data_IF_112646888002
#
_entry.id   IF_112646888002
#
_cell.length_a   1.000
_cell.length_b   1.000
_cell.length_c   1.000
_cell.angle_alpha   90.00
_cell.angle_beta   90.00
_cell.angle_gamma   90.00
#
_symmetry.space_group_name_H-M   'P 1'
#
loop_
_entity.id
_entity.type
_entity.pdbx_description
1 polymer ?
#
# COMPACT_ATOMS: atom_id res chain seq x y z
N UNK A 1 -37.67 -7.47 -10.41
CA UNK A 1 -36.96 -6.97 -12.07
C UNK A 1 -38.09 -6.23 -12.17
N UNK A 2 -38.44 -4.81 -12.07
CA UNK A 2 -38.92 -3.68 -13.21
C UNK A 2 -37.72 -3.26 -14.09
N UNK A 3 -37.53 -3.68 -15.01
CA UNK A 3 -36.82 -2.72 -16.26
C UNK A 3 -37.08 -1.12 -15.92
N UNK A 4 -37.07 -0.76 -15.35
CA UNK A 4 -37.09 0.62 -15.94
C UNK A 4 -36.42 1.25 -17.01
N UNK A 5 -37.29 1.65 -17.88
CA UNK A 5 -36.56 2.55 -19.00
C UNK A 5 -35.99 3.62 -18.67
N UNK A 6 -34.32 4.09 -19.25
CA UNK A 6 -33.80 5.38 -19.12
C UNK A 6 -34.89 5.90 -20.06
N UNK A 7 -35.18 6.91 -19.82
CA UNK A 7 -36.50 7.64 -20.61
C UNK A 7 -35.73 9.00 -21.04
N UNK A 8 -34.90 8.57 -22.14
CA UNK A 8 -34.04 10.54 -23.06
C UNK A 8 -35.09 10.97 -23.45
N UNK A 9 -35.68 11.83 -22.54
CA UNK A 9 -36.80 13.06 -23.37
C UNK A 9 -35.87 14.38 -23.81
N UNK A 10 -36.36 14.24 -25.58
CA UNK A 10 -35.77 15.32 -26.35
C UNK A 10 -36.36 16.83 -25.85
N UNK A 11 -35.10 17.56 -25.78
CA UNK A 11 -35.41 19.00 -26.07
C UNK A 11 -36.44 19.62 -26.09
N UNK A 12 -37.05 20.35 -25.40
CA UNK A 12 -38.37 21.49 -25.92
C UNK A 12 -37.55 22.52 -25.43
N UNK A 13 -36.71 23.52 -26.13
CA UNK A 13 -36.70 24.43 -25.68
C UNK A 13 -37.11 25.72 -26.08
N UNK A 14 -37.89 26.58 -24.82
CA UNK A 14 -38.43 27.59 -25.20
C UNK A 14 -37.84 28.90 -23.99
N UNK A 15 -37.21 29.52 -24.95
CA UNK A 15 -37.17 30.91 -24.68
C UNK A 15 -36.19 31.33 -23.48
N UNK A 16 -35.57 30.40 -22.20
CA UNK A 16 -34.81 30.73 -21.27
C UNK A 16 -33.60 29.98 -21.18
N UNK A 17 -32.28 30.37 -20.85
CA UNK A 17 -31.43 29.71 -20.28
C UNK A 17 -31.59 28.38 -20.00
N UNK A 18 -32.36 27.87 -19.41
CA UNK A 18 -33.09 26.89 -18.72
C UNK A 18 -33.02 25.37 -19.22
N UNK A 19 -32.88 24.23 -18.76
CA UNK A 19 -32.94 23.06 -19.25
C UNK A 19 -33.06 22.12 -17.85
N UNK A 20 -34.36 21.59 -18.37
CA UNK A 20 -35.08 20.80 -17.08
C UNK A 20 -34.50 19.59 -17.67
N UNK A 21 -33.44 18.61 -16.31
CA UNK A 21 -32.99 17.08 -16.71
C UNK A 21 -33.69 16.35 -16.14
N UNK A 22 -34.46 16.37 -15.17
CA UNK A 22 -35.24 15.74 -14.47
C UNK A 22 -36.68 16.19 -14.08
N UNK A 23 -37.65 15.35 -14.39
CA UNK A 23 -38.83 16.14 -13.40
C UNK A 23 -39.94 14.62 -13.39
N UNK A 24 -40.47 14.24 -12.32
CA UNK A 24 -40.66 12.92 -12.08
C UNK A 24 -41.05 12.68 -10.46
N UNK A 25 -41.25 11.80 -10.18
CA UNK A 25 -41.20 10.93 -8.88
C UNK A 25 -39.82 10.03 -8.41
N UNK A 26 -39.13 10.49 -7.42
CA UNK A 26 -38.07 9.84 -6.11
C UNK A 26 -38.54 9.14 -5.29
N UNK A 27 -38.57 7.85 -5.53
CA UNK A 27 -38.93 6.52 -4.32
C UNK A 27 -37.09 7.40 -3.13
N UNK A 28 -37.41 7.28 -2.51
CA UNK A 28 -36.76 7.71 -1.07
C UNK A 28 -36.75 6.80 0.09
N UNK A 29 -34.80 6.30 0.18
CA UNK A 29 -35.19 5.87 1.50
C UNK A 29 -34.11 6.65 2.66
N UNK A 30 -34.20 6.50 3.97
CA UNK A 30 -33.72 7.42 5.17
C UNK A 30 -33.29 8.77 4.46
N UNK A 31 -34.44 9.73 3.95
CA UNK A 31 -34.50 10.72 3.83
C UNK A 31 -33.53 11.24 2.87
N UNK A 32 -33.31 11.03 1.95
CA UNK A 32 -31.87 10.87 1.43
C UNK A 32 -32.07 10.57 0.24
N UNK A 33 -30.93 11.23 -0.85
CA UNK A 33 -30.59 11.02 -2.33
C UNK A 33 -29.66 11.72 -2.64
N UNK A 34 -28.66 11.38 -3.54
CA UNK A 34 -27.99 11.91 -3.92
C UNK A 34 -27.48 12.66 -5.37
N UNK A 35 -26.45 13.83 -5.74
CA UNK A 35 -25.86 14.07 -7.05
C UNK A 35 -24.37 13.19 -6.91
N UNK A 36 -24.13 12.76 -7.97
CA UNK A 36 -22.37 11.92 -7.96
C UNK A 36 -21.93 12.51 -9.41
N UNK A 37 -20.65 12.97 -9.45
CA UNK A 37 -20.05 12.38 -10.39
C UNK A 37 -18.41 11.97 -10.18
N UNK A 38 -18.32 11.50 -9.62
CA UNK A 38 -17.24 10.62 -9.43
C UNK A 38 -17.87 9.17 -9.31
N UNK A 39 -16.59 8.23 -9.50
CA UNK A 39 -17.16 6.91 -9.58
C UNK A 39 -16.77 6.01 -7.72
N UNK A 40 -17.27 5.60 -7.25
CA UNK A 40 -17.45 5.16 -6.34
C UNK A 40 -18.48 5.70 -4.71
N UNK A 41 -19.02 6.51 -5.10
CA UNK A 41 -19.65 7.38 -3.50
C UNK A 41 -18.56 8.10 -2.88
N UNK A 42 -18.74 8.28 -1.40
CA UNK A 42 -17.81 9.25 -0.57
C UNK A 42 -17.12 7.99 -0.10
N UNK A 43 -15.84 7.56 -0.15
CA UNK A 43 -14.74 6.77 0.59
C UNK A 43 -15.00 6.97 1.69
N UNK A 44 -14.32 5.24 2.52
CA UNK A 44 -14.21 5.03 3.74
C UNK A 44 -13.35 6.49 4.31
N UNK A 45 -13.86 6.87 5.29
CA UNK A 45 -12.78 8.13 6.16
C UNK A 45 -13.11 9.45 5.57
N UNK A 46 -14.29 9.46 4.41
CA UNK A 46 -14.21 10.50 4.40
C UNK A 46 -15.11 11.99 5.73
N UNK A 47 -14.39 13.07 5.47
CA UNK A 47 -15.84 13.29 6.25
C UNK A 47 -17.64 14.16 5.94
N UNK A 48 -18.25 14.06 7.16
CA UNK A 48 -19.41 14.20 6.95
C UNK A 48 -19.77 14.88 5.62
N UNK A 49 -21.02 14.59 4.90
CA UNK A 49 -21.16 15.50 3.84
C UNK A 49 -21.52 16.81 4.14
N UNK A 50 -21.98 17.13 5.15
CA UNK A 50 -22.31 18.28 5.86
C UNK A 50 -21.67 19.06 6.80
N UNK A 51 -19.97 18.49 6.97
CA UNK A 51 -19.01 19.18 7.64
C UNK A 51 -18.85 20.69 7.39
N UNK A 52 -18.68 21.70 8.18
CA UNK A 52 -18.38 22.75 8.17
C UNK A 52 -19.43 23.91 7.72
N UNK A 53 -20.88 23.23 7.69
CA UNK A 53 -22.04 24.04 6.33
C UNK A 53 -22.58 24.62 7.32
N UNK A 54 -23.14 25.44 7.09
CA UNK A 54 -24.52 26.33 8.00
C UNK A 54 -25.74 25.14 7.64
N UNK A 55 -26.29 25.57 6.43
CA UNK A 55 -27.58 24.42 6.03
C UNK A 55 -26.99 22.71 5.97
N UNK A 56 -28.33 22.11 6.61
CA UNK A 56 -28.18 20.56 6.40
C UNK A 56 -28.95 19.71 5.79
N UNK A 57 -29.47 20.48 4.48
CA UNK A 57 -30.92 19.82 3.41
C UNK A 57 -29.30 19.85 2.50
N UNK A 58 -28.80 20.29 1.93
CA UNK A 58 -27.56 19.94 0.90
C UNK A 58 -26.31 19.83 1.42
N UNK A 59 -25.95 18.74 1.44
CA UNK A 59 -24.43 18.58 1.86
C UNK A 59 -23.40 18.43 0.76
N UNK A 60 -22.74 19.47 0.40
CA UNK A 60 -21.53 19.76 -0.64
C UNK A 60 -20.20 19.67 0.09
N UNK A 61 -19.36 19.04 1.21
CA UNK A 61 -18.61 18.87 2.03
C UNK A 61 -17.22 18.31 1.03
N UNK A 62 -18.01 17.03 0.54
CA UNK A 62 -17.30 16.30 -0.56
C UNK A 62 -17.40 16.50 -2.26
N UNK A 63 -16.38 16.92 -2.47
CA UNK A 63 -15.80 16.72 -4.14
C UNK A 63 -16.98 16.22 -4.84
N UNK A 64 -17.38 16.40 -5.40
CA UNK A 64 -18.05 15.64 -6.72
C UNK A 64 -19.04 15.04 -6.39
N UNK A 65 -19.55 15.05 -5.38
CA UNK A 65 -20.80 14.24 -4.27
C UNK A 65 -21.91 15.97 -3.82
N UNK A 66 -22.81 15.40 -3.83
CA UNK A 66 -24.58 16.13 -2.87
C UNK A 66 -24.78 15.39 -2.32
N UNK A 67 -25.17 15.36 -0.71
CA UNK A 67 -25.94 14.67 0.00
C UNK A 67 -27.43 15.49 -0.05
N UNK A 68 -28.35 15.29 -0.33
CA UNK A 68 -29.66 16.21 -0.42
C UNK A 68 -30.59 14.71 0.83
N UNK A 69 -31.38 16.19 1.62
CA UNK A 69 -32.10 15.51 2.69
C UNK A 69 -33.39 15.80 2.69
N UNK A 70 -34.47 14.94 2.50
CA UNK A 70 -35.95 15.24 2.02
C UNK A 70 -36.35 15.15 3.51
N UNK A 71 -37.36 15.41 3.41
CA UNK A 71 -38.89 15.41 5.15
C UNK A 71 -39.69 14.19 5.14
N UNK A 72 -39.56 13.76 3.75
CA UNK A 72 -40.04 12.21 4.38
C UNK A 72 -39.11 11.04 4.51
N UNK A 73 -38.86 10.28 5.15
CA UNK A 73 -38.26 9.61 5.36
C UNK A 73 -37.97 8.09 4.53
N UNK A 74 -39.03 7.72 4.09
CA UNK A 74 -39.65 6.63 3.04
C UNK A 74 -40.54 6.38 2.13
N UNK A 75 -40.68 6.33 1.20
CA UNK A 75 -41.48 6.49 0.24
C UNK A 75 -41.28 7.50 -1.40
N UNK A 76 -42.28 8.02 -2.21
CA UNK A 76 -42.24 8.63 -3.08
C UNK A 76 -42.28 9.94 -2.46
N UNK A 77 -41.37 10.99 -3.65
CA UNK A 77 -41.52 12.19 -3.36
C UNK A 77 -41.22 12.65 -4.95
N UNK A 78 -41.63 14.24 -5.00
CA UNK A 78 -41.34 15.03 -6.24
C UNK A 78 -40.22 15.83 -6.54
N UNK A 79 -39.82 15.40 -7.69
CA UNK A 79 -38.35 16.02 -7.55
C UNK A 79 -38.56 16.31 -9.18
N UNK A 80 -37.67 17.88 -9.56
CA UNK A 80 -37.18 18.53 -10.34
C UNK A 80 -35.90 18.94 -10.71
N UNK A 81 -35.17 18.36 -11.30
CA UNK A 81 -33.90 19.12 -11.98
C UNK A 81 -34.02 20.02 -13.08
N UNK A 82 -33.11 21.26 -12.49
CA UNK A 82 -32.79 22.25 -13.47
C UNK A 82 -31.44 22.65 -13.98
N UNK A 83 -30.66 23.04 -15.22
CA UNK A 83 -29.43 23.24 -15.49
C UNK A 83 -29.91 24.65 -16.03
N UNK A 84 -29.44 26.18 -15.44
CA UNK A 84 -29.83 27.53 -16.16
C UNK A 84 -28.27 27.84 -16.40
N UNK A 85 -28.51 28.20 -17.41
CA UNK A 85 -26.56 29.37 -17.62
C UNK A 85 -26.28 30.38 -16.97
N UNK A 86 -27.19 30.87 -16.07
CA UNK A 86 -27.00 31.94 -14.89
C UNK A 86 -27.95 31.94 -13.79
N UNK A 87 -27.81 32.40 -12.89
CA UNK A 87 -28.36 32.70 -11.33
C UNK A 87 -30.07 32.92 -11.87
N UNK A 88 -30.92 31.51 -11.55
CA UNK A 88 -32.21 31.59 -11.42
C UNK A 88 -32.98 32.49 -10.93
N UNK A 89 -34.19 33.31 -11.11
CA UNK A 89 -34.97 34.27 -9.57
C UNK A 89 -35.25 33.13 -8.45
N UNK A 90 -35.43 33.80 -7.42
CA UNK A 90 -35.75 32.89 -6.07
C UNK A 90 -37.43 33.00 -6.33
N UNK A 91 -37.97 32.19 -5.79
CA UNK A 91 -39.27 31.65 -6.15
C UNK A 91 -40.05 31.22 -5.21
N UNK A 92 -40.74 32.05 -4.21
CA UNK A 92 -41.51 32.08 -3.42
C UNK A 92 -42.76 30.97 -2.78
N UNK A 93 -42.92 30.24 -3.81
CA UNK A 93 -43.80 28.75 -3.32
C UNK A 93 -42.96 28.33 -2.63
N UNK A 94 -41.66 28.18 -2.62
CA UNK A 94 -40.43 27.01 -1.73
C UNK A 94 -40.14 27.43 -0.27
N UNK A 95 -40.69 26.61 0.59
CA UNK A 95 -40.47 26.81 2.39
C UNK A 95 -39.57 26.80 2.53
N UNK A 96 -38.55 25.86 1.71
CA UNK A 96 -36.92 26.03 2.40
C UNK A 96 -36.29 26.34 1.21
N UNK A 97 -35.25 26.95 1.27
CA UNK A 97 -34.14 27.44 0.13
C UNK A 97 -32.61 27.23 0.81
N UNK A 98 -31.64 26.29 0.78
CA UNK A 98 -30.60 26.37 0.51
C UNK A 98 -29.82 26.39 -0.74
N UNK A 99 -28.56 26.87 -0.72
CA UNK A 99 -27.60 27.18 -1.56
C UNK A 99 -25.96 27.00 -1.09
N UNK A 100 -25.68 26.03 -1.85
CA UNK A 100 -24.33 25.34 -1.80
C UNK A 100 -23.76 25.52 -3.00
N UNK A 101 -22.10 25.25 -3.47
CA UNK A 101 -21.22 25.12 -4.63
C UNK A 101 -20.97 23.72 -4.75
N UNK A 102 -21.04 23.54 -5.99
CA UNK A 102 -20.58 21.77 -6.56
C UNK A 102 -20.11 22.24 -7.98
N UNK A 103 -18.84 21.32 -7.65
CA UNK A 103 -17.71 21.22 -9.05
C UNK A 103 -18.08 19.77 -9.08
N UNK A 104 -18.18 19.35 -9.99
CA UNK A 104 -18.21 17.74 -10.68
C UNK A 104 -16.77 17.49 -11.09
N UNK A 105 -16.71 16.54 -10.61
CA UNK A 105 -15.33 15.47 -10.80
C UNK A 105 -14.82 14.84 -12.11
N UNK A 106 -16.46 14.85 -13.20
CA UNK A 106 -16.06 14.28 -14.16
C UNK A 106 -17.80 15.19 -15.10
N UNK A 107 -17.42 15.22 -16.97
CA UNK A 107 -18.90 16.03 -17.41
C UNK A 107 -19.81 14.74 -16.98
N UNK A 108 -20.41 14.35 -16.39
CA UNK A 108 -21.18 13.13 -16.40
C UNK A 108 -21.67 13.23 -14.66
N UNK A 109 -22.69 14.07 -14.65
CA UNK A 109 -23.44 13.99 -13.35
C UNK A 109 -25.21 12.94 -12.97
N UNK A 110 -24.57 11.82 -11.97
CA UNK A 110 -26.00 11.25 -11.97
C UNK A 110 -26.97 12.05 -10.53
N UNK A 111 -27.99 11.47 -11.16
CA UNK A 111 -28.98 11.63 -9.51
C UNK A 111 -29.27 10.22 -9.08
N UNK A 112 -29.04 10.07 -7.99
CA UNK A 112 -28.64 8.30 -7.01
C UNK A 112 -29.75 8.30 -6.12
N UNK A 113 -30.87 7.78 -5.85
CA UNK A 113 -31.36 7.31 -4.90
C UNK A 113 -30.50 5.97 -3.90
N UNK A 114 -30.98 5.87 -2.79
CA UNK A 114 -29.80 5.33 -2.07
C UNK A 114 -30.00 3.76 -2.07
N UNK A 115 -29.21 3.06 -2.12
CA UNK A 115 -29.29 2.20 -2.70
C UNK A 115 -29.71 0.92 -3.98
N UNK A 116 -29.73 2.22 -4.94
CA UNK A 116 -30.73 2.09 -6.03
C UNK A 116 -29.78 2.75 -7.29
N UNK A 117 -30.47 2.19 -8.66
CA UNK A 117 -29.96 2.24 -9.95
C UNK A 117 -30.05 4.08 -10.09
N UNK A 118 -29.26 4.65 -10.73
CA UNK A 118 -29.20 6.25 -11.12
C UNK A 118 -30.88 6.49 -12.11
N UNK A 119 -31.32 7.64 -11.02
CA UNK A 119 -32.50 7.91 -11.72
C UNK A 119 -32.58 8.53 -12.93
N UNK A 120 -31.36 9.69 -12.74
CA UNK A 120 -31.13 9.68 -14.28
C UNK A 120 -29.63 10.43 -14.45
N UNK A 121 -29.35 10.85 -16.03
CA UNK A 121 -27.78 11.02 -16.33
C UNK A 121 -27.67 12.35 -16.47
N UNK A 122 -27.23 13.56 -16.82
CA UNK A 122 -26.95 14.74 -17.57
C UNK A 122 -25.52 15.25 -17.38
N UNK A 123 -25.12 16.32 -18.30
CA UNK A 123 -24.07 16.68 -18.57
C UNK A 123 -23.88 18.16 -17.63
N UNK A 124 -22.98 18.49 -17.14
CA UNK A 124 -22.62 19.50 -16.58
C UNK A 124 -21.14 19.81 -16.71
N UNK A 125 -20.62 21.17 -17.09
CA UNK A 125 -20.02 21.37 -17.32
C UNK A 125 -18.47 21.12 -15.98
N UNK A 126 -17.08 21.05 -16.27
CA UNK A 126 -16.17 20.59 -15.07
C UNK A 126 -15.33 22.01 -14.46
N UNK A 127 -16.46 23.07 -14.31
CA UNK A 127 -16.33 24.29 -13.85
C UNK A 127 -17.15 24.34 -12.12
N UNK A 128 -16.89 25.36 -11.64
CA UNK A 128 -17.87 25.63 -10.31
C UNK A 128 -19.47 25.96 -10.61
N UNK A 129 -20.24 25.15 -10.19
CA UNK A 129 -21.42 25.74 -9.79
C UNK A 129 -22.13 25.94 -8.67
N UNK A 130 -22.86 26.82 -8.78
CA UNK A 130 -24.05 27.17 -7.66
C UNK A 130 -25.06 26.16 -7.41
N UNK A 131 -25.85 25.84 -6.80
CA UNK A 131 -26.53 24.62 -6.79
C UNK A 131 -27.69 25.74 -5.62
N UNK A 132 -28.96 25.71 -5.75
CA UNK A 132 -30.17 25.71 -4.73
C UNK A 132 -30.84 24.52 -4.60
N UNK A 133 -31.12 24.07 -3.67
CA UNK A 133 -31.70 23.28 -3.57
C UNK A 133 -33.21 23.77 -2.62
N UNK A 134 -34.69 23.65 -3.29
CA UNK A 134 -36.02 24.26 -3.20
C UNK A 134 -36.37 22.91 -2.30
N UNK A 135 -37.08 23.25 -0.74
CA UNK A 135 -37.99 22.13 -0.43
C UNK A 135 -39.40 22.84 -0.31
N UNK A 136 -40.80 21.63 -0.28
CA UNK A 136 -42.04 22.43 0.55
C UNK A 136 -42.55 20.91 1.29
N UNK A 137 -43.56 21.32 1.95
CA UNK A 137 -44.23 20.22 2.85
C UNK A 137 -43.50 19.03 3.72
N UNK A 138 -42.11 20.17 3.74
CA UNK A 138 -41.52 18.78 4.80
C UNK A 138 -41.82 18.23 5.93
N UNK A 139 -42.29 19.12 6.71
CA UNK A 139 -42.93 18.93 7.76
C UNK A 139 -44.24 17.85 7.64
N UNK A 140 -45.33 18.15 6.89
CA UNK A 140 -46.15 17.57 6.66
C UNK A 140 -46.07 15.99 5.89
N UNK A 141 -44.94 16.03 5.23
CA UNK A 141 -44.24 14.86 4.70
C UNK A 141 -43.84 13.66 5.77
N UNK A 142 -43.57 14.27 6.66
CA UNK A 142 -43.20 13.23 8.06
C UNK A 142 -44.58 13.00 9.12
N UNK A 143 -45.60 14.36 8.74
CA UNK A 143 -46.41 13.66 9.71
C UNK A 143 -47.40 12.80 8.95
N UNK A 144 -47.06 12.32 7.80
CA UNK A 144 -48.11 12.15 6.73
C UNK A 144 -47.61 10.68 6.16
N UNK A 145 -46.26 10.57 6.76
CA UNK A 145 -45.83 9.51 6.19
C UNK A 145 -46.22 7.69 5.82
N UNK A 146 -47.19 7.67 6.78
CA UNK A 146 -47.88 6.51 7.12
C UNK A 146 -48.33 6.18 5.50
N UNK A 147 -49.46 7.54 5.49
CA UNK A 147 -50.04 7.50 4.23
C UNK A 147 -49.30 7.63 2.82
N UNK A 148 -48.43 7.83 2.74
CA UNK A 148 -47.58 7.64 1.52
C UNK A 148 -46.61 6.20 1.77
N UNK A 149 -46.83 5.68 2.32
CA UNK A 149 -46.13 4.56 2.82
C UNK A 149 -47.15 3.54 2.40
N UNK A 150 -48.57 3.78 2.50
CA UNK A 150 -49.73 2.76 2.23
C UNK A 150 -50.35 2.97 0.72
N UNK A 151 -49.47 3.65 -0.10
CA UNK A 151 -49.69 3.97 -1.57
C UNK A 151 -50.19 5.35 -1.94
N UNK A 152 -50.60 6.19 -0.92
CA UNK A 152 -50.87 7.88 -0.96
C UNK A 152 -49.82 8.39 -2.12
N UNK A 153 -50.54 9.15 -2.24
CA UNK A 153 -49.70 10.65 -3.31
C UNK A 153 -48.36 11.25 -2.53
N UNK A 154 -47.42 11.29 -3.38
CA UNK A 154 -46.28 12.20 -2.90
C UNK A 154 -46.47 13.62 -2.14
N UNK A 155 -46.04 14.10 -0.92
CA UNK A 155 -46.36 14.80 -0.25
C UNK A 155 -45.60 16.23 -0.39
N UNK A 156 -44.17 15.70 -0.15
CA UNK A 156 -43.21 16.64 -0.67
C UNK A 156 -42.73 17.17 -1.97
N UNK A 157 -42.29 18.12 -2.17
CA UNK A 157 -41.64 18.48 -3.15
C UNK A 157 -40.04 19.01 -3.53
N UNK A 158 -39.51 19.00 -4.20
CA UNK A 158 -38.38 19.47 -4.40
C UNK A 158 -37.73 19.82 -5.86
N UNK A 159 -37.42 20.66 -5.66
CA UNK A 159 -36.22 21.60 -6.95
C UNK A 159 -35.10 21.57 -6.79
N UNK A 160 -33.71 21.10 -7.76
CA UNK A 160 -32.67 21.60 -7.56
C UNK A 160 -32.05 21.65 -8.73
N UNK A 161 -31.54 23.16 -8.97
CA UNK A 161 -31.17 23.78 -9.92
C UNK A 161 -29.75 24.22 -9.43
N UNK A 162 -28.88 23.80 -10.99
CA UNK A 162 -27.87 24.34 -11.00
C UNK A 162 -27.34 25.10 -12.31
N UNK A 163 -26.02 26.42 -11.99
CA UNK A 163 -25.92 27.47 -12.76
C UNK A 163 -24.63 27.38 -12.38
N UNK A 164 -23.34 28.33 -13.51
CA UNK A 164 -22.28 28.18 -13.57
C UNK A 164 -22.18 29.66 -12.67
N UNK A 165 -21.33 29.49 -11.56
CA UNK A 165 -20.78 30.59 -10.39
C UNK A 165 -19.77 30.14 -9.67
N UNK A 166 -18.88 31.06 -9.47
CA UNK A 166 -17.23 30.98 -8.57
C UNK A 166 -17.96 30.64 -7.31
N UNK A 167 -17.40 29.62 -6.17
CA UNK A 167 -17.54 28.72 -5.29
C UNK A 167 -17.65 29.81 -4.27
N UNK A 168 -18.57 29.49 -3.10
CA UNK A 168 -18.68 30.43 -2.44
C UNK A 168 -19.33 29.53 -1.00
N UNK A 169 -19.53 30.10 0.45
CA UNK A 169 -19.89 29.51 1.34
C UNK A 169 -21.29 29.20 1.08
N UNK A 170 -21.86 28.07 1.68
CA UNK A 170 -23.19 27.04 2.12
C UNK A 170 -24.39 28.74 2.59
N UNK A 171 -25.22 28.54 2.01
CA UNK A 171 -26.47 29.90 2.54
C UNK A 171 -27.61 29.01 2.58
N UNK A 172 -28.04 29.55 4.12
CA UNK A 172 -29.64 29.20 4.29
C UNK A 172 -30.10 30.48 3.77
N UNK A 173 -31.02 30.23 2.73
CA UNK A 173 -32.20 31.35 1.80
C UNK A 173 -33.47 32.17 2.84
N UNK A 174 -33.58 30.55 3.11
CA UNK A 174 -35.19 30.56 3.36
C UNK A 174 -35.61 29.42 4.61
N UNK A 175 -36.01 29.15 5.60
CA UNK A 175 -35.97 28.40 6.90
C UNK A 175 -37.44 28.43 7.23
N UNK A 176 -38.38 27.47 7.18
CA UNK A 176 -39.73 27.75 7.22
C UNK A 176 -40.67 26.41 8.49
N UNK A 177 -39.72 25.35 8.34
CA UNK A 177 -40.41 24.35 8.81
C UNK A 177 -39.46 23.83 9.79
N UNK A 178 -40.29 23.00 10.71
CA UNK A 178 -39.13 22.10 12.28
C UNK A 178 -38.06 21.31 11.46
N UNK A 179 -38.33 20.62 10.25
CA UNK A 179 -37.70 19.44 9.77
C UNK A 179 -36.32 20.27 9.08
N UNK A 180 -35.80 21.69 8.60
CA UNK A 180 -35.08 21.96 8.04
C UNK A 180 -34.37 22.57 9.28
N UNK A 181 -34.94 23.07 10.24
CA UNK A 181 -34.43 23.54 11.66
C UNK A 181 -33.17 22.88 12.40
N UNK A 182 -34.04 21.09 12.27
CA UNK A 182 -33.37 20.32 12.70
C UNK A 182 -31.95 19.75 11.98
N UNK A 183 -32.41 19.21 10.38
CA UNK A 183 -31.15 19.62 9.90
C UNK A 183 -30.39 20.43 9.97
N UNK A 184 -30.48 21.77 9.84
CA UNK A 184 -29.93 22.74 9.90
C UNK A 184 -28.92 23.04 11.27
N UNK A 185 -29.31 22.54 12.16
CA UNK A 185 -29.11 22.94 13.72
C UNK A 185 -27.70 21.17 14.00
N UNK A 186 -28.29 20.17 13.48
CA UNK A 186 -27.65 19.11 13.06
C UNK A 186 -25.74 19.64 12.33
N UNK A 187 -26.46 20.06 11.14
CA UNK A 187 -25.03 20.14 10.70
C UNK A 187 -24.11 21.06 11.42
N UNK A 188 -24.51 22.98 11.59
CA UNK A 188 -23.60 23.31 12.81
C UNK A 188 -23.29 22.47 13.87
N UNK A 189 -23.72 21.36 14.51
CA UNK A 189 -23.08 20.61 15.29
C UNK A 189 -21.92 19.92 15.29
N UNK A 190 -21.90 19.73 13.81
CA UNK A 190 -20.40 18.67 12.78
C UNK A 190 -19.12 19.48 13.06
N UNK A 191 -18.25 18.87 13.55
CA UNK A 191 -16.82 19.21 13.37
C UNK A 191 -16.63 19.89 11.73
N UNK A 192 -16.00 20.86 11.95
CA UNK A 192 -15.22 21.32 10.36
C UNK A 192 -14.49 20.14 9.74
N UNK A 193 -14.30 19.92 8.11
CA UNK A 193 -13.64 19.25 7.42
C UNK A 193 -12.02 19.24 8.20
N UNK A 194 -11.80 18.03 8.62
CA UNK A 194 -9.57 18.71 8.56
C UNK A 194 -8.87 19.48 7.53
N UNK A 195 -8.84 20.34 8.02
CA UNK A 195 -7.99 21.27 7.27
C UNK A 195 -6.45 20.71 5.79
N UNK A 196 -6.47 21.34 4.94
CA UNK A 196 -5.48 20.46 4.12
C UNK A 196 -3.94 20.52 4.54
N UNK A 197 -3.36 21.43 5.83
CA UNK A 197 -2.88 21.06 6.63
C UNK A 197 -2.92 19.69 7.14
N UNK A 198 -3.87 19.18 8.28
CA UNK A 198 -4.04 18.32 9.12
C UNK A 198 -3.89 16.94 8.30
N UNK A 199 -4.57 17.02 7.22
CA UNK A 199 -4.48 16.35 6.15
C UNK A 199 -3.25 15.63 5.75
N UNK A 200 -2.29 16.85 5.12
CA UNK A 200 -1.03 16.42 4.54
C UNK A 200 0.16 16.15 6.03
N UNK A 201 0.01 16.30 7.59
CA UNK A 201 0.66 16.00 8.62
C UNK A 201 -0.24 14.59 8.81
N UNK A 202 -1.36 14.27 8.75
CA UNK A 202 -1.83 12.73 8.80
C UNK A 202 -1.42 11.54 7.99
N UNK A 203 -0.89 12.12 6.30
CA UNK A 203 -0.65 11.31 6.08
C UNK A 203 1.03 11.37 5.84
N UNK A 204 1.84 12.56 6.31
CA UNK A 204 2.88 12.19 6.57
C UNK A 204 3.44 10.90 7.60
N UNK A 205 2.56 11.20 8.74
CA UNK A 205 2.48 10.54 10.11
C UNK A 205 2.32 8.44 9.18
N UNK A 206 1.56 8.83 8.46
CA UNK A 206 1.23 7.56 7.69
C UNK A 206 1.88 7.07 6.85
N UNK A 207 2.48 7.83 6.13
CA UNK A 207 4.15 7.39 5.22
C UNK A 207 5.34 7.07 6.34
N UNK A 208 5.26 7.57 7.26
CA UNK A 208 6.18 7.27 8.33
C UNK A 208 6.26 5.91 9.16
N UNK A 209 4.63 5.66 9.36
CA UNK A 209 4.85 4.26 9.91
C UNK A 209 4.94 3.32 8.79
N UNK A 210 4.34 3.15 8.06
CA UNK A 210 4.57 2.37 7.04
C UNK A 210 6.28 2.05 6.60
N UNK A 211 7.13 3.33 6.53
CA UNK A 211 7.96 3.25 6.25
C UNK A 211 8.87 2.36 7.66
N UNK A 212 8.24 2.67 8.78
CA UNK A 212 9.28 2.07 9.85
C UNK A 212 8.51 0.63 10.26
N UNK A 213 7.47 0.47 9.96
CA UNK A 213 7.19 -0.82 9.95
C UNK A 213 7.86 -1.44 8.63
N UNK A 214 8.06 -1.21 7.15
CA UNK A 214 8.84 -1.98 6.16
C UNK A 214 10.32 -2.20 6.65
N UNK A 215 10.48 -1.11 7.20
CA UNK A 215 11.70 -1.34 7.79
C UNK A 215 12.06 -2.64 8.96
N UNK A 216 10.82 -2.52 9.49
CA UNK A 216 11.35 -3.61 11.00
C UNK A 216 10.86 -4.72 10.25
N UNK A 217 10.16 -4.96 9.45
CA UNK A 217 9.98 -6.45 8.42
C UNK A 217 11.18 -6.80 7.39
N UNK A 218 12.41 -5.80 6.93
CA UNK A 218 13.29 -5.94 6.45
C UNK A 218 14.21 -6.37 7.46
N UNK A 219 14.30 -6.06 8.44
CA UNK A 219 15.44 -6.03 9.41
C UNK A 219 15.17 -7.35 10.22
N UNK A 220 13.61 -7.94 10.11
CA UNK A 220 13.45 -9.54 11.00
C UNK A 220 13.64 -10.39 9.79
N UNK A 221 12.92 -10.16 8.89
CA UNK A 221 13.41 -10.84 7.36
C UNK A 221 14.76 -11.43 7.25
N UNK A 222 15.82 -9.92 7.31
CA UNK A 222 17.34 -10.36 7.25
C UNK A 222 17.70 -11.27 8.44
N UNK A 223 17.38 -10.55 9.79
CA UNK A 223 17.41 -12.05 11.09
C UNK A 223 17.33 -13.09 10.66
N UNK A 224 16.02 -13.59 9.87
CA UNK A 224 15.83 -14.50 9.66
C UNK A 224 16.72 -15.76 8.99
N UNK A 225 17.16 -14.88 7.91
CA UNK A 225 18.02 -15.07 6.80
C UNK A 225 19.44 -15.74 7.69
N UNK A 226 19.54 -14.79 8.56
CA UNK A 226 20.92 -14.77 9.26
C UNK A 226 21.01 -15.64 10.31
N UNK A 227 19.86 -16.59 10.56
CA UNK A 227 19.98 -17.57 11.75
C UNK A 227 19.06 -17.03 13.36
N UNK A 228 18.17 -15.70 13.15
CA UNK A 228 17.25 -15.82 14.11
C UNK A 228 18.40 -14.04 14.70
N UNK A 229 19.58 -13.73 13.78
CA UNK A 229 20.29 -12.64 14.56
C UNK A 229 20.59 -11.98 13.49
N UNK A 230 20.52 -10.58 13.81
CA UNK A 230 20.63 -9.80 12.54
C UNK A 230 22.38 -10.18 12.16
N UNK A 231 22.94 -9.83 11.06
CA UNK A 231 24.44 -9.91 10.57
C UNK A 231 24.83 -8.68 11.21
N UNK A 232 26.23 -8.66 11.45
CA UNK A 232 27.47 -7.30 11.78
C UNK A 232 27.68 -7.00 10.35
N UNK A 233 28.05 -5.32 10.01
CA UNK A 233 28.65 -4.88 8.93
C UNK A 233 29.46 -5.66 7.96
N UNK A 234 30.19 -6.29 8.77
CA UNK A 234 31.05 -7.17 7.66
C UNK A 234 31.03 -8.43 7.19
N UNK A 235 29.81 -9.10 8.01
CA UNK A 235 29.13 -10.65 7.64
C UNK A 235 28.27 -9.82 6.77
N UNK A 236 27.37 -9.11 6.50
CA UNK A 236 26.41 -8.14 5.55
C UNK A 236 27.23 -8.13 3.98
N UNK A 237 28.64 -7.67 4.30
CA UNK A 237 29.08 -7.18 3.05
C UNK A 237 29.99 -8.38 2.32
N UNK A 238 30.10 -9.64 3.10
CA UNK A 238 31.26 -10.60 2.45
C UNK A 238 29.72 -11.42 1.64
N UNK A 239 28.63 -11.80 2.02
CA UNK A 239 27.22 -12.22 1.49
C UNK A 239 28.17 -13.68 0.93
N UNK A 240 27.10 -14.63 0.25
CA UNK A 240 26.92 -15.62 -0.53
C UNK A 240 27.53 -16.85 0.50
N UNK A 241 28.06 -17.39 0.25
CA UNK A 241 28.71 -19.14 1.01
C UNK A 241 28.53 -18.84 2.56
N UNK A 242 28.78 -17.45 3.07
CA UNK A 242 28.63 -17.27 4.49
C UNK A 242 26.73 -17.84 5.07
N UNK A 243 26.21 -17.43 4.23
CA UNK A 243 24.10 -17.57 4.47
C UNK A 243 24.58 -19.23 4.53
N UNK A 244 25.44 -20.22 3.73
CA UNK A 244 24.98 -21.80 3.87
C UNK A 244 25.83 -21.89 4.80
N UNK A 245 26.90 -21.16 5.64
CA UNK A 245 27.39 -21.76 6.80
C UNK A 245 26.76 -21.59 7.78
N UNK A 246 25.41 -20.67 7.95
CA UNK A 246 24.90 -20.11 8.96
C UNK A 246 23.37 -21.26 8.93
N UNK A 247 23.07 -22.07 8.41
CA UNK A 247 22.24 -22.93 8.11
C UNK A 247 22.78 -24.32 9.05
N UNK A 248 24.39 -24.27 8.66
CA UNK A 248 25.07 -25.34 9.46
C UNK A 248 25.27 -25.08 10.77
N UNK A 249 25.85 -23.79 11.35
CA UNK A 249 26.33 -23.46 12.18
C UNK A 249 26.47 -22.09 12.38
N UNK A 250 25.63 -21.40 12.99
CA UNK A 250 25.54 -19.82 13.08
C UNK A 250 26.76 -18.93 14.26
N UNK A 251 26.72 -19.75 15.57
CA UNK A 251 27.69 -19.76 16.40
C UNK A 251 29.38 -19.91 16.24
N UNK A 252 29.62 -20.51 14.81
CA UNK A 252 30.89 -20.86 14.64
C UNK A 252 31.02 -19.47 13.53
N UNK A 253 30.27 -18.98 12.80
CA UNK A 253 30.49 -17.85 11.85
C UNK A 253 30.31 -16.56 12.81
N UNK A 254 29.53 -16.62 14.01
CA UNK A 254 29.81 -15.38 14.25
C UNK A 254 31.24 -15.32 15.38
N UNK A 255 31.73 -16.28 15.71
CA UNK A 255 32.58 -16.98 15.98
C UNK A 255 34.48 -16.38 15.34
N UNK A 256 33.79 -16.42 14.31
CA UNK A 256 34.54 -16.07 12.90
C UNK A 256 34.89 -14.80 12.68
N UNK A 257 33.31 -13.76 12.47
CA UNK A 257 33.20 -12.63 12.25
C UNK A 257 33.88 -12.01 13.34
N UNK A 258 33.86 -12.33 14.37
CA UNK A 258 34.37 -11.80 15.74
C UNK A 258 35.76 -11.90 16.21
N UNK A 259 36.45 -12.73 15.64
CA UNK A 259 37.94 -13.25 15.17
C UNK A 259 38.36 -12.19 14.13
N UNK A 260 39.50 -11.41 14.82
CA UNK A 260 40.51 -10.54 13.82
C UNK A 260 40.79 -11.21 12.84
N UNK A 261 41.47 -10.04 11.77
CA UNK A 261 41.78 -10.71 10.45
C UNK A 261 42.91 -12.00 10.67
N UNK A 262 43.61 -11.76 11.27
CA UNK A 262 44.93 -12.64 11.57
C UNK A 262 44.16 -14.12 12.06
N UNK A 263 43.47 -14.24 12.28
CA UNK A 263 42.82 -15.81 13.29
C UNK A 263 41.76 -16.02 11.81
N UNK A 264 41.22 -15.15 11.22
CA UNK A 264 40.37 -15.61 9.71
C UNK A 264 41.39 -16.05 9.06
N UNK A 265 42.30 -15.04 8.78
CA UNK A 265 43.58 -15.81 7.83
C UNK A 265 44.18 -17.48 8.34
N UNK A 266 44.21 -17.48 9.68
CA UNK A 266 44.46 -18.90 9.82
C UNK A 266 43.62 -19.95 10.00
N UNK A 267 42.31 -19.62 10.07
CA UNK A 267 41.24 -20.48 9.77
C UNK A 267 40.89 -21.03 8.49
N UNK A 268 41.20 -20.04 7.47
CA UNK A 268 41.16 -20.27 6.08
C UNK A 268 42.37 -21.27 5.74
N UNK A 269 43.13 -21.02 5.93
CA UNK A 269 44.00 -22.06 5.79
C UNK A 269 44.43 -23.56 6.52
N UNK A 270 43.89 -23.40 7.60
CA UNK A 270 43.69 -24.13 8.35
C UNK A 270 41.82 -25.21 7.15
N UNK A 271 41.44 -24.65 7.20
CA UNK A 271 39.96 -25.43 6.52
C UNK A 271 40.68 -26.20 5.31
N UNK A 272 41.49 -25.00 4.53
CA UNK A 272 42.19 -26.04 2.91
C UNK A 272 42.95 -27.26 3.57
N UNK A 273 43.78 -27.43 4.46
CA UNK A 273 44.54 -28.11 4.51
C UNK A 273 43.30 -29.49 4.74
N UNK A 274 42.85 -29.49 6.01
CA UNK A 274 41.25 -29.99 6.14
C UNK A 274 40.63 -31.26 5.07
N UNK A 275 40.39 -29.99 4.24
CA UNK A 275 39.84 -30.54 3.07
C UNK A 275 40.76 -31.20 2.15
N UNK A 276 41.92 -30.56 1.84
CA UNK A 276 42.77 -31.63 1.02
C UNK A 276 42.99 -32.94 2.00
N UNK A 277 43.51 -33.08 3.00
CA UNK A 277 43.19 -34.31 3.93
C UNK A 277 42.53 -34.99 3.71
N UNK A 278 41.37 -34.42 4.02
CA UNK A 278 39.85 -35.32 3.86
C UNK A 278 39.72 -36.06 2.39
N UNK A 279 40.02 -35.23 1.19
CA UNK A 279 40.24 -35.82 -0.32
C UNK A 279 41.54 -36.56 -0.53
N UNK A 280 41.99 -37.23 0.66
CA UNK A 280 43.12 -37.73 -0.09
C UNK A 280 44.13 -37.20 -0.71
N UNK A 281 44.23 -35.63 -0.76
CA UNK A 281 45.13 -35.23 -2.07
C UNK A 281 46.48 -34.85 -1.41
N UNK A 282 46.51 -35.55 0.15
CA UNK A 282 47.91 -34.90 0.98
C UNK A 282 49.84 -35.40 0.53
N UNK A 283 49.64 -36.31 -0.11
CA UNK A 283 50.59 -37.22 -1.02
C UNK A 283 50.62 -36.48 -2.81
N UNK A 284 50.13 -35.38 -3.22
CA UNK A 284 49.83 -35.58 -4.78
C UNK A 284 51.19 -34.07 -4.48
N UNK A 285 52.47 -33.93 -5.36
CA UNK A 285 53.19 -32.98 -5.07
C UNK A 285 52.66 -31.50 -5.57
N UNK A 286 51.98 -30.59 -6.38
CA UNK A 286 51.34 -30.29 -7.02
C UNK A 286 50.32 -29.66 -6.22
N UNK A 287 49.54 -30.45 -5.08
CA UNK A 287 48.91 -29.74 -3.94
C UNK A 287 49.84 -29.62 -3.17
N UNK A 288 50.72 -30.12 -2.62
CA UNK A 288 51.46 -29.80 -1.59
C UNK A 288 52.20 -28.12 -1.84
N UNK A 289 52.94 -28.02 -2.82
CA UNK A 289 53.52 -26.90 -3.61
C UNK A 289 52.17 -25.83 -3.01
N UNK A 290 50.91 -26.14 -3.95
CA UNK A 290 50.38 -25.01 -3.73
C UNK A 290 49.38 -24.94 -2.16
N UNK A 291 49.29 -25.89 -1.31
CA UNK A 291 49.36 -25.25 0.00
C UNK A 291 50.56 -24.25 0.61
N UNK A 292 51.77 -24.97 0.60
CA UNK A 292 52.73 -23.95 0.71
C UNK A 292 52.60 -22.36 -0.02
N UNK A 293 51.91 -22.05 -1.15
CA UNK A 293 51.47 -20.83 -1.54
C UNK A 293 50.31 -20.31 -0.59
N UNK A 294 49.51 -21.28 -0.40
CA UNK A 294 48.31 -20.57 0.84
C UNK A 294 49.27 -20.24 2.18
N UNK A 295 50.27 -21.04 2.63
CA UNK A 295 50.58 -20.56 3.99
C UNK A 295 51.82 -19.36 3.80
N UNK A 296 52.33 -18.95 2.21
CA UNK A 296 52.92 -17.86 2.19
C UNK A 296 52.32 -16.45 2.31
N UNK A 297 50.31 -16.86 2.03
CA UNK A 297 49.91 -15.97 1.11
C UNK A 297 49.86 -15.61 -0.28
N UNK A 298 50.44 -16.28 -1.02
CA UNK A 298 50.79 -15.90 -2.10
C UNK A 298 49.96 -16.62 -3.10
N UNK A 299 49.68 -16.25 -4.33
CA UNK A 299 48.73 -16.20 -5.57
C UNK A 299 49.32 -18.30 -5.93
N UNK A 300 47.99 -18.92 -6.17
CA UNK A 300 47.83 -20.36 -6.53
C UNK A 300 48.30 -20.54 -7.31
N UNK A 301 49.22 -21.48 -7.54
CA UNK A 301 50.46 -21.99 -9.12
C UNK A 301 49.30 -22.69 -9.52
N UNK A 302 49.44 -22.68 -11.26
CA UNK A 302 48.86 -23.42 -12.32
C UNK A 302 48.82 -24.88 -11.78
N UNK A 303 47.86 -25.77 -12.01
CA UNK A 303 46.52 -25.20 -12.58
C UNK A 303 45.29 -24.60 -11.55
N UNK A 304 45.52 -24.06 -10.24
CA UNK A 304 44.38 -24.05 -9.19
C UNK A 304 44.77 -22.76 -9.08
N UNK A 305 44.96 -21.59 -9.47
CA UNK A 305 44.78 -20.14 -10.23
C UNK A 305 43.84 -19.99 -10.86
N UNK A 306 42.52 -21.17 -11.30
CA UNK A 306 41.17 -20.57 -12.13
C UNK A 306 40.68 -21.90 -12.08
N UNK A 307 39.41 -21.70 -11.53
CA UNK A 307 37.92 -22.83 -11.19
C UNK A 307 38.30 -23.70 -12.39
N UNK A 308 38.06 -23.51 -13.77
CA UNK A 308 38.01 -24.88 -15.19
C UNK A 308 39.37 -25.23 -14.77
N UNK A 309 40.49 -24.64 -15.00
CA UNK A 309 41.87 -25.18 -14.92
C UNK A 309 41.80 -26.40 -13.53
N UNK A 310 41.34 -25.93 -12.70
CA UNK A 310 41.67 -27.05 -11.60
C UNK A 310 40.59 -28.42 -12.02
N UNK A 311 39.70 -28.37 -12.39
CA UNK A 311 38.84 -28.94 -12.21
C UNK A 311 39.04 -30.17 -13.70
N UNK A 312 39.33 -29.36 -14.74
CA UNK A 312 40.49 -30.42 -16.20
C UNK A 312 41.67 -30.71 -15.40
N UNK A 313 42.56 -30.46 -15.18
CA UNK A 313 43.09 -31.36 -14.13
C UNK A 313 43.07 -32.46 -13.35
N UNK A 314 41.99 -32.29 -12.26
CA UNK A 314 41.38 -33.07 -11.40
C UNK A 314 41.09 -34.42 -12.59
N UNK A 315 40.03 -33.72 -13.76
CA UNK A 315 39.44 -35.16 -14.77
C UNK A 315 40.43 -35.19 -15.75
N UNK A 316 41.90 -35.24 -15.92
CA UNK A 316 42.17 -35.75 -17.06
C UNK A 316 43.68 -35.94 -16.70
N UNK A 317 44.30 -35.94 -15.65
CA UNK A 317 45.19 -36.51 -14.85
C UNK A 317 45.50 -36.47 -13.66
N UNK A 318 44.53 -36.03 -12.40
CA UNK A 318 44.37 -36.22 -11.38
C UNK A 318 44.26 -37.37 -10.61
N UNK A 319 44.26 -37.77 -8.77
CA UNK A 319 44.21 -39.29 -8.45
C UNK A 319 42.00 -39.18 -8.78
N UNK A 320 42.03 -40.35 -8.84
CA UNK A 320 40.49 -40.60 -8.94
C UNK A 320 39.94 -41.69 -8.16
N UNK A 321 40.03 -40.81 -6.89
CA UNK A 321 39.13 -41.66 -5.83
C UNK A 321 37.91 -41.08 -5.61
N UNK A 322 38.05 -40.17 -5.25
CA UNK A 322 36.00 -39.61 -5.41
C UNK A 322 36.04 -38.12 -5.70
N UNK A 323 35.94 -38.00 -7.38
CA UNK A 323 35.58 -37.12 -8.06
C UNK A 323 35.03 -35.29 -7.13
N UNK A 324 33.75 -36.06 -6.89
CA UNK A 324 33.57 -34.84 -5.99
C UNK A 324 33.93 -34.63 -4.88
N UNK A 325 34.69 -34.97 -4.22
CA UNK A 325 35.04 -34.83 -2.88
C UNK A 325 36.19 -33.91 -3.00
N UNK A 326 37.00 -34.16 -4.37
CA UNK A 326 38.49 -33.97 -4.23
C UNK A 326 37.94 -32.36 -4.88
N UNK A 327 37.09 -32.35 -5.80
CA UNK A 327 36.65 -30.92 -6.45
C UNK A 327 36.38 -30.02 -5.70
N UNK A 328 35.60 -30.09 -4.75
CA UNK A 328 34.97 -29.92 -3.25
C UNK A 328 36.46 -28.99 -2.64
N UNK A 329 37.58 -30.23 -2.34
CA UNK A 329 38.91 -29.74 -1.32
C UNK A 329 39.40 -28.29 -2.19
N UNK A 330 39.62 -28.61 -3.62
CA UNK A 330 39.95 -27.95 -4.14
C UNK A 330 39.31 -25.92 -3.96
N UNK A 331 38.68 -26.13 -3.76
CA UNK A 331 37.50 -25.01 -3.78
C UNK A 331 37.85 -24.35 -2.36
N UNK A 332 37.87 -25.39 -1.36
CA UNK A 332 38.43 -24.75 0.11
C UNK A 332 40.10 -23.73 0.13
N UNK A 333 40.72 -24.66 -0.92
CA UNK A 333 42.05 -24.50 -1.33
C UNK A 333 42.34 -23.20 -2.11
N UNK A 334 41.02 -22.98 -2.73
CA UNK A 334 40.75 -21.47 -3.72
C UNK A 334 40.58 -20.11 -2.65
N UNK A 335 39.37 -20.67 -2.01
CA UNK A 335 39.23 -19.70 -1.01
C UNK A 335 39.90 -19.40 0.33
N UNK A 336 40.92 -19.84 0.56
CA UNK A 336 41.78 -19.41 1.18
C UNK A 336 42.70 -18.53 0.94
N UNK A 337 42.56 -18.33 0.10
CA UNK A 337 43.65 -17.02 -0.67
C UNK A 337 42.55 -16.02 -1.23
N UNK A 338 41.47 -15.80 -0.92
CA UNK A 338 40.56 -14.66 -1.02
C UNK A 338 41.24 -13.15 -0.41
N UNK A 339 41.21 -12.28 -0.98
CA UNK A 339 42.04 -11.14 -0.22
C UNK A 339 41.30 -10.84 0.68
N UNK A 340 39.69 -10.91 0.91
CA UNK A 340 39.27 -10.57 2.54
C UNK A 340 39.34 -11.69 3.53
N UNK A 341 40.11 -11.44 4.74
CA UNK A 341 40.23 -12.22 5.59
C UNK A 341 38.72 -12.91 6.05
N UNK A 342 37.58 -12.34 6.58
CA UNK A 342 36.52 -13.21 6.86
C UNK A 342 36.03 -13.58 5.84
N UNK A 343 35.77 -13.62 4.40
CA UNK A 343 35.23 -14.21 3.04
C UNK A 343 36.33 -15.72 2.97
N UNK A 344 37.85 -15.19 3.35
CA UNK A 344 38.38 -16.51 3.22
C UNK A 344 38.21 -17.76 3.93
N UNK A 345 38.04 -17.07 5.02
CA UNK A 345 37.23 -18.22 6.64
C UNK A 345 36.62 -19.20 6.12
N UNK A 346 35.50 -18.33 5.87
CA UNK A 346 33.85 -18.77 5.47
C UNK A 346 33.63 -19.31 4.11
N UNK A 347 34.13 -19.18 3.22
CA UNK A 347 34.33 -19.57 1.85
C UNK A 347 35.60 -21.30 1.98
N UNK A 348 36.34 -20.92 3.13
CA UNK A 348 37.07 -22.11 3.03
C UNK A 348 36.15 -23.14 3.95
N UNK A 349 36.03 -22.68 4.91
CA UNK A 349 35.21 -23.71 6.03
C UNK A 349 33.72 -24.08 5.37
N UNK A 350 33.31 -23.13 4.52
CA UNK A 350 31.97 -24.18 4.09
C UNK A 350 32.81 -25.04 3.07
N UNK A 351 33.65 -24.60 2.20
CA UNK A 351 34.08 -25.93 1.60
C UNK A 351 34.36 -26.92 1.96
N UNK A 352 35.66 -26.99 3.26
CA UNK A 352 35.81 -27.87 3.75
C UNK A 352 34.89 -28.74 4.38
N UNK A 353 33.35 -28.03 4.89
CA UNK A 353 32.41 -29.05 5.58
C UNK A 353 31.54 -29.64 4.03
N UNK A 354 31.57 -29.09 2.89
CA UNK A 354 30.81 -30.08 2.23
C UNK A 354 31.74 -31.02 1.33
N UNK A 355 33.12 -30.79 1.36
CA UNK A 355 33.98 -32.41 1.64
C UNK A 355 34.07 -33.60 2.65
N UNK A 356 33.73 -32.80 4.12
CA UNK A 356 33.59 -33.74 4.72
C UNK A 356 32.24 -34.26 4.79
N UNK A 357 31.23 -33.56 4.22
CA UNK A 357 29.78 -34.34 4.00
C UNK A 357 29.08 -34.32 5.18
N UNK A 358 28.15 -35.32 5.49
CA UNK A 358 27.69 -35.92 6.61
C UNK A 358 28.18 -35.57 8.27
N UNK A 359 29.69 -35.69 7.77
CA UNK A 359 30.74 -35.35 9.12
C UNK A 359 31.62 -34.23 9.39
N UNK A 360 30.76 -33.24 8.78
CA UNK A 360 30.95 -31.83 8.90
C UNK A 360 31.22 -31.26 10.38
N UNK A 361 30.25 -31.95 11.51
CA UNK A 361 30.44 -31.65 12.65
C UNK A 361 31.64 -31.54 13.59
N UNK A 362 32.01 -32.56 12.70
CA UNK A 362 33.65 -33.07 13.58
C UNK A 362 34.73 -31.97 13.20
N UNK A 363 34.64 -31.59 11.56
CA UNK A 363 35.33 -30.38 11.42
C UNK A 363 35.16 -29.06 12.08
N UNK A 364 33.99 -29.08 12.10
CA UNK A 364 33.73 -27.97 13.36
C UNK A 364 33.86 -27.91 14.65
N UNK A 365 34.20 -29.04 15.30
CA UNK A 365 34.41 -29.05 16.80
C UNK A 365 36.18 -28.58 16.67
N UNK A 366 36.74 -29.57 15.70
CA UNK A 366 37.76 -29.06 15.67
C UNK A 366 38.49 -27.43 15.21
N UNK A 367 37.59 -26.65 14.39
CA UNK A 367 37.93 -25.68 14.11
C UNK A 367 37.61 -24.52 15.65
N UNK A 368 36.66 -25.00 16.26
CA UNK A 368 36.80 -24.15 17.41
C UNK A 368 37.28 -24.55 18.49
N UNK A 369 38.20 -25.75 18.27
CA UNK A 369 39.95 -25.31 19.43
C UNK A 369 40.79 -25.23 18.60
N UNK A 370 40.59 -24.39 16.98
CA UNK A 370 41.94 -24.42 16.72
C UNK A 370 41.82 -22.90 17.02
N UNK A 371 40.52 -22.72 16.83
CA UNK A 371 40.38 -20.42 17.26
C UNK A 371 41.14 -20.38 18.38
N UNK A 372 42.12 -19.35 19.20
CA UNK A 372 42.16 -18.85 20.21
C UNK A 372 40.56 -18.75 21.15
N UNK A 373 40.87 -18.71 22.23
CA UNK A 373 39.37 -18.56 23.15
C UNK A 373 39.27 -17.16 23.40
N UNK A 374 38.34 -16.05 23.24
CA UNK A 374 38.61 -14.55 23.14
C UNK A 374 39.45 -14.39 24.41
N UNK A 375 40.29 -13.42 24.14
CA UNK A 375 41.05 -12.63 24.97
C UNK A 375 40.39 -11.65 25.69
N UNK A 376 39.90 -12.26 26.84
CA UNK A 376 39.33 -10.79 27.87
C UNK A 376 40.68 -9.31 27.77
N UNK A 377 39.67 -8.34 27.09
CA UNK A 377 40.28 -7.02 27.31
C UNK A 377 39.61 -6.38 27.81
#
# INVERSE_FOLDING_TARGET
MVAGSIVVMTDQTLGSGMRTVYHGELHVHYSQFYVESSAGGPGDGEAHPRAGQLNGLCGAAIPGHLFLTTGLHTGRVHLTVEVHTGEPPPDEQWEEVVEVSFRPSSTTVIIRPWADAPLCEFGLAEADHRVRYCGRDLDRAQDEELSVLEGGDPVDHYLLQFWPAPPGPDRVVRQTSRTAEYWHRHARSLPPPPSPQEEAEAESRRREAQESVARAAREEAEALLWGGRPPSPSLRRVGGDALELVELDRDLVDAVDAAGPEVQRSMARWAARQAVAKAGLTGVDRIVTALESVERGEALPRPFDEPGRAGDWLRTGGPRVDFAQQAKALTALRAAVEPDPLRAALDALFAAATTYGGSYPDLFAAARREMPGPRDS
#
